data_IF_433720953403
#
_entry.id   IF_433720953403
#
_cell.length_a   1.000
_cell.length_b   1.000
_cell.length_c   1.000
_cell.angle_alpha   90.00
_cell.angle_beta   90.00
_cell.angle_gamma   90.00
#
_symmetry.space_group_name_H-M   'P 1'
#
loop_
_entity.id
_entity.type
_entity.pdbx_description
1 polymer ?
#
# COMPACT_ATOMS: atom_id res chain seq x y z
N UNK A 1 -14.40 -7.81 13.84
CA UNK A 1 -15.82 -7.16 12.79
C UNK A 1 -14.54 -6.20 11.99
N UNK A 2 -14.28 -6.99 10.72
CA UNK A 2 -13.68 -6.24 9.29
C UNK A 2 -14.28 -6.66 8.23
N UNK A 3 -15.62 -5.32 8.49
CA UNK A 3 -16.53 -5.71 7.00
C UNK A 3 -16.81 -4.68 6.57
N UNK A 4 -16.83 -3.18 6.80
CA UNK A 4 -17.41 -1.96 6.56
C UNK A 4 -17.10 -1.33 5.67
N UNK A 5 -16.39 -1.32 4.76
CA UNK A 5 -15.47 -0.20 3.69
C UNK A 5 -14.97 -1.67 2.61
N UNK A 6 -15.02 -2.75 2.34
CA UNK A 6 -14.79 -3.52 0.99
C UNK A 6 -15.82 -3.72 -0.06
N UNK A 7 -16.96 -3.29 0.38
CA UNK A 7 -18.40 -3.52 -0.07
C UNK A 7 -18.43 -2.75 -1.58
N UNK A 8 -17.44 -1.65 -1.95
CA UNK A 8 -17.90 -1.37 -3.48
C UNK A 8 -16.09 -1.11 -3.84
N UNK A 9 -14.96 -1.70 -3.36
CA UNK A 9 -13.71 -1.18 -3.87
C UNK A 9 -13.56 -1.96 -5.19
N UNK A 10 -12.81 -1.66 -6.23
CA UNK A 10 -12.69 -2.78 -7.19
C UNK A 10 -11.55 -3.73 -6.81
N UNK A 11 -11.48 -4.84 -7.55
CA UNK A 11 -10.87 -5.78 -6.94
C UNK A 11 -8.95 -5.31 -7.06
N UNK A 12 -8.85 -4.88 -8.23
CA UNK A 12 -7.55 -4.16 -8.04
C UNK A 12 -7.20 -3.27 -7.01
N UNK A 13 -8.23 -2.20 -6.01
CA UNK A 13 -7.83 -1.69 -5.59
C UNK A 13 -7.60 -2.15 -3.92
N UNK A 14 -8.76 -2.93 -4.19
CA UNK A 14 -8.63 -4.14 -2.92
C UNK A 14 -7.17 -5.21 -2.42
N UNK A 15 -6.71 -5.71 -3.57
CA UNK A 15 -5.55 -6.18 -4.09
C UNK A 15 -4.11 -5.55 -3.55
N UNK A 16 -4.42 -4.21 -4.02
CA UNK A 16 -3.08 -3.07 -3.49
C UNK A 16 -3.38 -2.36 -2.00
N UNK A 17 -4.45 -2.08 -1.90
CA UNK A 17 -4.28 -2.23 0.16
C UNK A 17 -4.32 -3.60 0.93
N UNK A 18 -4.18 -4.51 0.49
CA UNK A 18 -3.81 -5.87 0.80
C UNK A 18 -2.71 -6.09 0.95
N UNK A 19 -1.93 -6.07 -0.26
CA UNK A 19 -0.60 -5.64 -0.30
C UNK A 19 0.09 -4.38 0.41
N UNK A 20 -0.46 -3.64 0.39
CA UNK A 20 -0.06 -2.61 1.23
C UNK A 20 0.03 -2.72 2.98
N UNK A 21 -0.97 -3.70 3.71
CA UNK A 21 -1.43 -3.60 4.88
C UNK A 21 -0.33 -5.04 5.43
N UNK A 22 0.09 -5.96 4.54
CA UNK A 22 0.53 -6.63 4.94
C UNK A 22 2.36 -7.39 4.82
N UNK A 23 2.47 -5.54 4.35
CA UNK A 23 4.03 -5.20 5.09
C UNK A 23 4.26 -4.98 6.42
N UNK A 24 5.61 -5.16 6.53
CA UNK A 24 6.15 -4.71 8.13
C UNK A 24 5.99 -2.78 7.56
N UNK A 25 6.26 -2.24 8.85
CA UNK A 25 6.12 -0.86 9.03
C UNK A 25 5.21 -0.04 8.34
N UNK A 26 4.03 -0.70 8.14
CA UNK A 26 2.60 -0.13 7.61
C UNK A 26 1.55 0.02 8.36
N UNK A 27 0.75 0.89 8.41
CA UNK A 27 0.02 0.83 9.33
C UNK A 27 -1.75 0.22 9.38
N UNK A 28 -1.81 -0.42 10.71
CA UNK A 28 -2.71 -1.52 10.76
C UNK A 28 -4.09 -1.17 9.84
N UNK A 29 -4.39 -0.46 9.30
CA UNK A 29 -5.36 -0.08 8.91
C UNK A 29 -5.51 1.20 7.79
N UNK A 30 -6.08 1.16 6.66
CA UNK A 30 -6.12 1.64 5.65
C UNK A 30 -7.36 3.05 5.64
N UNK A 31 -7.27 4.10 5.08
CA UNK A 31 -7.74 5.42 5.28
C UNK A 31 -8.17 5.75 3.85
N UNK A 32 -9.28 6.62 3.71
CA UNK A 32 -9.92 6.90 2.71
C UNK A 32 -8.94 7.54 1.61
N UNK A 33 -7.21 8.26 2.03
CA UNK A 33 -6.31 8.75 0.94
C UNK A 33 -5.70 7.51 0.49
N UNK A 34 -5.50 6.58 1.63
CA UNK A 34 -5.00 5.21 0.60
C UNK A 34 -5.52 4.62 -0.56
N UNK A 35 -6.92 4.66 -0.13
CA UNK A 35 -8.03 4.20 -1.47
C UNK A 35 -7.93 4.98 -2.88
N UNK A 36 -7.83 6.27 -2.07
CA UNK A 36 -7.64 7.64 -3.63
C UNK A 36 -6.58 7.03 -4.23
N UNK A 37 -5.51 6.81 -3.75
CA UNK A 37 -4.28 6.59 -3.92
C UNK A 37 -3.63 5.11 -5.20
N UNK A 38 -4.63 4.22 -4.27
CA UNK A 38 -4.65 2.98 -5.24
C UNK A 38 -5.83 3.14 -6.34
N UNK A 39 -6.94 4.17 -6.04
CA UNK A 39 -7.60 4.28 -7.12
C UNK A 39 -6.60 4.57 -8.52
N UNK A 40 -6.11 5.75 -8.12
CA UNK A 40 -4.82 6.72 -9.14
C UNK A 40 -4.28 5.72 -9.98
N UNK A 41 -3.55 4.85 -8.79
CA UNK A 41 -2.48 3.96 -9.03
C UNK A 41 -3.84 2.59 -10.85
N UNK A 42 -4.76 2.67 -10.33
CA UNK A 42 -5.71 2.05 -11.22
C UNK A 42 -5.76 2.43 -12.43
N UNK A 43 -6.43 4.52 -12.17
CA UNK A 43 -6.65 4.74 -13.33
C UNK A 43 -5.33 5.12 -14.46
N UNK A 44 -3.76 4.55 -14.13
CA UNK A 44 -2.45 4.84 -14.58
C UNK A 44 -2.57 3.83 -14.61
N UNK A 45 -3.28 2.48 -15.17
CA UNK A 45 -2.56 1.47 -15.15
C UNK A 45 -1.41 0.59 -14.65
N UNK A 46 -1.01 1.08 -13.82
CA UNK A 46 0.22 0.30 -12.86
C UNK A 46 -0.23 -1.02 -12.70
N UNK A 47 0.55 -2.07 -13.62
CA UNK A 47 0.37 -3.39 -12.99
C UNK A 47 1.04 -3.41 -11.40
N UNK A 48 0.09 -4.67 -10.91
CA UNK A 48 -0.06 -4.97 -9.80
C UNK A 48 1.42 -5.57 -9.01
N UNK A 49 2.14 -6.42 -10.19
CA UNK A 49 3.33 -6.79 -10.01
C UNK A 49 4.43 -5.33 -9.85
N UNK A 50 4.27 -4.45 -10.42
CA UNK A 50 4.88 -3.29 -10.55
C UNK A 50 5.23 -2.72 -8.94
N UNK A 51 3.58 -2.83 -8.69
CA UNK A 51 3.31 -2.75 -7.08
C UNK A 51 3.93 -3.30 -5.82
N UNK A 52 3.52 -4.16 -6.07
CA UNK A 52 4.12 -5.47 -5.63
C UNK A 52 5.68 -4.91 -4.84
N UNK A 53 6.67 -5.18 -5.90
CA UNK A 53 8.18 -4.55 -6.21
C UNK A 53 8.42 -3.35 -5.18
N UNK A 54 7.29 -2.61 -5.54
CA UNK A 54 8.00 -1.04 -5.36
C UNK A 54 7.17 -1.06 -3.64
N UNK A 55 7.00 -1.81 -3.12
CA UNK A 55 5.97 -1.76 -1.71
C UNK A 55 7.04 -2.91 -1.04
N UNK A 56 7.64 -3.70 -1.63
CA UNK A 56 8.81 -4.57 -0.79
C UNK A 56 10.01 -3.65 -0.61
N UNK A 57 10.25 -2.75 -2.08
CA UNK A 57 11.92 -2.01 -1.79
C UNK A 57 11.43 -1.15 -1.13
N UNK A 58 10.07 -0.22 -1.34
CA UNK A 58 9.87 0.49 -0.01
C UNK A 58 10.05 0.70 1.56
N UNK A 59 9.69 -0.78 1.79
CA UNK A 59 9.21 -1.71 2.97
C UNK A 59 11.19 -1.48 3.54
N UNK A 60 11.78 -2.46 3.07
CA UNK A 60 13.02 -2.78 3.08
C UNK A 60 13.90 -1.31 3.17
N UNK A 61 13.34 0.14 2.32
CA UNK A 61 14.22 1.02 2.67
C UNK A 61 13.85 1.42 4.09
N UNK A 62 12.70 1.28 4.71
CA UNK A 62 12.40 1.74 5.91
C UNK A 62 13.13 0.75 7.09
N UNK A 63 13.09 -0.32 6.55
CA UNK A 63 13.72 -1.54 7.81
C UNK A 63 15.16 -1.48 8.05
N UNK A 64 15.76 -0.93 6.82
CA UNK A 64 17.52 -0.93 6.99
C UNK A 64 17.71 0.13 7.01
N UNK A 65 16.85 1.51 7.75
CA UNK A 65 17.39 2.68 7.77
C UNK A 65 18.46 2.74 8.71
N UNK A 66 19.51 3.55 8.24
CA UNK A 66 20.40 3.26 9.61
C UNK A 66 20.20 4.72 10.43
N UNK A 67 20.46 4.56 12.04
CA UNK A 67 20.44 5.45 12.82
C UNK A 67 20.79 7.00 12.86
N UNK A 68 20.37 7.81 12.40
CA UNK A 68 20.80 9.21 11.70
C UNK A 68 19.95 9.42 10.32
N UNK A 69 19.85 8.28 9.48
CA UNK A 69 19.42 8.96 8.08
C UNK A 69 19.01 10.12 8.35
N UNK A 70 18.73 11.28 7.04
CA UNK A 70 17.33 11.91 6.54
C UNK A 70 16.47 11.16 6.75
N UNK A 71 15.10 11.96 7.02
CA UNK A 71 14.16 11.66 6.96
C UNK A 71 13.21 11.39 5.67
N UNK A 72 12.85 10.28 5.79
CA UNK A 72 12.18 9.86 4.37
C UNK A 72 11.02 10.66 3.56
#
# INVERSE_FOLDING_TARGET
MKHILTDSLTPYVGKVLSLYLELPETPLRTNLYDQKCAAELQFRSVPLDLIEAAFLLGSLRRLLRPPGALPL
#
